data_IF_887262506229
#
_entry.id   IF_887262506229
#
_cell.length_a   1.000
_cell.length_b   1.000
_cell.length_c   1.000
_cell.angle_alpha   90.00
_cell.angle_beta   90.00
_cell.angle_gamma   90.00
#
_symmetry.space_group_name_H-M   'P 1'
#
loop_
_entity.id
_entity.type
_entity.pdbx_description
1 polymer ?
#
# COMPACT_ATOMS: atom_id res chain seq x y z
N UNK A 1 -4.88 11.64 -6.40
CA UNK A 1 -4.71 11.71 -7.67
C UNK A 1 -5.84 10.90 -8.94
N UNK A 2 -5.75 11.35 -10.20
CA UNK A 2 -6.83 11.85 -10.98
C UNK A 2 -6.68 10.52 -12.01
N UNK A 3 -7.69 9.93 -12.69
CA UNK A 3 -7.62 9.17 -13.92
C UNK A 3 -6.12 9.22 -14.85
N UNK A 4 -6.07 10.66 -15.48
CA UNK A 4 -4.72 11.23 -15.82
C UNK A 4 -3.66 10.92 -15.51
N UNK A 5 -3.75 11.05 -14.52
CA UNK A 5 -2.32 10.89 -13.56
C UNK A 5 -1.82 9.18 -13.77
N UNK A 6 -2.73 8.51 -14.16
CA UNK A 6 -2.53 7.01 -14.11
C UNK A 6 -1.97 7.03 -15.70
N UNK A 7 -2.81 7.24 -16.87
CA UNK A 7 -2.24 7.44 -18.01
C UNK A 7 -1.33 8.21 -18.25
N UNK A 8 -0.94 8.84 -17.70
CA UNK A 8 0.47 9.68 -17.96
C UNK A 8 2.11 9.59 -17.23
N UNK A 9 1.63 8.74 -16.20
CA UNK A 9 2.06 8.18 -15.01
C UNK A 9 2.81 9.64 -14.50
N UNK A 10 2.32 10.25 -14.14
CA UNK A 10 2.78 11.30 -13.37
C UNK A 10 2.55 10.86 -11.58
N UNK A 11 2.92 11.14 -10.62
CA UNK A 11 2.95 11.24 -9.00
C UNK A 11 1.72 11.35 -8.35
N UNK A 12 0.95 11.68 -8.93
CA UNK A 12 -0.86 12.37 -8.67
C UNK A 12 -0.72 13.08 -7.17
N UNK A 13 -1.38 13.06 -6.75
CA UNK A 13 -1.37 13.64 -4.90
C UNK A 13 -0.25 12.75 -4.32
N UNK A 14 -0.09 11.32 -4.00
CA UNK A 14 0.95 11.01 -3.20
C UNK A 14 1.05 9.47 -3.82
N UNK A 15 2.08 9.09 -3.15
CA UNK A 15 2.25 7.50 -3.34
C UNK A 15 2.54 7.06 -2.01
N UNK A 16 2.00 6.07 -1.76
CA UNK A 16 1.92 5.30 -0.27
C UNK A 16 2.82 4.00 -0.63
N UNK A 17 3.49 3.56 -0.28
CA UNK A 17 4.17 2.09 0.15
C UNK A 17 3.68 1.52 1.54
N UNK A 18 2.65 0.55 0.90
CA UNK A 18 2.11 -0.53 2.17
C UNK A 18 3.49 -1.08 2.92
N UNK A 19 4.39 -1.56 2.27
CA UNK A 19 6.12 -2.24 3.71
C UNK A 19 6.66 -2.08 2.70
N UNK A 20 7.91 -2.19 3.52
CA UNK A 20 9.16 -2.40 2.75
C UNK A 20 9.39 -3.92 2.32
N UNK A 21 9.75 -4.74 1.04
CA UNK A 21 10.03 -6.29 0.87
C UNK A 21 11.73 -6.59 1.29
N UNK A 22 12.06 -6.78 1.97
CA UNK A 22 13.56 -6.97 2.23
C UNK A 22 14.13 -8.05 1.25
N UNK A 23 13.81 -8.37 -0.02
CA UNK A 23 14.42 -9.68 -1.06
C UNK A 23 13.84 -9.24 -2.32
N UNK A 24 15.25 -9.11 -3.27
CA UNK A 24 14.88 -8.79 -4.77
C UNK A 24 14.19 -9.44 -6.06
N UNK A 25 13.25 -10.43 -4.99
CA UNK A 25 12.25 -11.09 -5.62
C UNK A 25 10.54 -10.78 -5.71
N UNK A 26 10.37 -11.47 -6.88
CA UNK A 26 8.34 -11.20 -7.20
C UNK A 26 7.88 -11.34 -5.67
N UNK A 27 7.04 -10.11 -5.29
CA UNK A 27 6.44 -10.31 -4.07
C UNK A 27 4.77 -8.84 -4.15
N UNK A 28 4.01 -8.96 -3.49
CA UNK A 28 3.75 -7.70 -3.02
C UNK A 28 2.33 -7.39 -4.19
N UNK A 29 1.83 -7.83 -4.53
CA UNK A 29 0.45 -8.17 -5.58
C UNK A 29 -0.72 -8.44 -4.19
N UNK A 30 -1.17 -7.09 -3.81
CA UNK A 30 -2.29 -7.49 -2.88
C UNK A 30 -3.48 -7.63 -3.91
N UNK A 31 -4.32 -8.05 -2.42
CA UNK A 31 -5.65 -8.11 -2.88
C UNK A 31 -6.21 -7.22 -2.64
N UNK A 32 -7.34 -5.91 -2.67
CA UNK A 32 -7.33 -4.69 -2.55
C UNK A 32 -9.06 -4.74 -1.90
N UNK A 33 -9.57 -4.59 -0.74
CA UNK A 33 -11.18 -4.74 -0.39
C UNK A 33 -11.40 -3.17 0.34
N UNK A 34 -12.41 -2.69 -0.19
CA UNK A 34 -13.11 -1.84 1.12
C UNK A 34 -13.99 -1.95 1.65
N UNK A 35 -14.30 -1.90 2.77
CA UNK A 35 -15.53 -2.39 3.59
C UNK A 35 -16.26 -1.36 3.94
N UNK A 36 -17.44 -1.88 4.47
CA UNK A 36 -18.66 -0.96 4.14
C UNK A 36 -18.00 0.03 5.60
N UNK A 37 -17.51 0.41 6.34
CA UNK A 37 -16.80 1.68 7.22
C UNK A 37 -15.85 2.57 6.74
N UNK A 38 -15.55 2.52 4.96
CA UNK A 38 -14.77 3.28 4.22
C UNK A 38 -12.95 2.89 4.48
N UNK A 39 -12.96 1.89 5.53
CA UNK A 39 -11.53 0.96 5.29
C UNK A 39 -11.53 0.46 4.44
N UNK A 40 -9.69 0.93 3.96
CA UNK A 40 -9.16 -0.24 2.89
C UNK A 40 -8.46 -1.54 3.49
N UNK A 41 -8.71 -2.56 3.27
CA UNK A 41 -8.03 -3.76 3.34
C UNK A 41 -6.91 -3.90 2.13
N UNK A 42 -5.64 -4.25 2.73
CA UNK A 42 -4.81 -4.53 1.30
C UNK A 42 -3.93 -6.28 2.18
N UNK A 43 -4.61 -7.35 1.31
CA UNK A 43 -3.67 -8.34 1.73
C UNK A 43 -2.70 -9.06 0.95
N UNK A 44 -1.21 -9.14 1.22
CA UNK A 44 -0.65 -9.78 0.38
C UNK A 44 0.97 -10.46 1.26
N UNK A 45 1.81 -11.44 0.59
CA UNK A 45 2.86 -11.89 0.77
C UNK A 45 4.06 -11.24 0.48
N UNK A 46 5.04 -11.80 0.93
CA UNK A 46 6.77 -11.18 1.59
C UNK A 46 7.55 -11.47 2.54
N UNK A 47 9.16 -10.84 2.34
CA UNK A 47 9.69 -10.93 3.50
C UNK A 47 9.74 -9.54 3.84
N UNK A 48 9.09 -9.39 4.65
CA UNK A 48 8.60 -8.33 5.91
C UNK A 48 9.73 -8.05 7.02
N UNK A 49 10.94 -9.05 7.41
CA UNK A 49 11.55 -9.13 8.50
C UNK A 49 12.72 -9.66 7.89
N UNK A 50 13.80 -8.70 8.66
CA UNK A 50 15.12 -10.02 8.54
C UNK A 50 15.47 -11.19 8.98
N UNK A 51 16.30 -11.94 8.50
CA UNK A 51 16.35 -13.67 8.75
C UNK A 51 14.65 -14.53 8.98
N UNK A 52 13.77 -13.95 8.85
CA UNK A 52 12.29 -14.54 8.80
C UNK A 52 12.13 -15.48 7.77
N UNK A 53 11.35 -16.35 7.72
CA UNK A 53 10.60 -17.03 6.78
C UNK A 53 9.23 -16.08 6.28
N UNK A 54 9.11 -16.01 4.73
CA UNK A 54 8.27 -15.02 4.26
C UNK A 54 6.65 -15.15 5.01
N UNK A 55 5.66 -14.47 4.86
CA UNK A 55 4.79 -14.53 5.52
C UNK A 55 3.32 -13.32 5.17
N UNK A 56 2.18 -13.72 5.08
CA UNK A 56 1.30 -12.95 5.11
C UNK A 56 1.09 -11.90 5.72
N UNK A 57 1.04 -10.53 4.98
CA UNK A 57 0.43 -9.35 5.78
C UNK A 57 -0.51 -9.05 5.31
N UNK A 58 -1.66 -8.07 6.28
CA UNK A 58 -2.74 -7.24 5.87
C UNK A 58 -2.64 -5.91 6.50
N UNK A 59 -2.77 -4.96 5.96
CA UNK A 59 -2.18 -3.57 6.09
C UNK A 59 -3.79 -3.24 5.45
N UNK A 60 -4.00 -1.89 7.27
CA UNK A 60 -5.55 -1.37 7.25
C UNK A 60 -5.24 -0.25 7.26
N UNK A 61 -6.23 0.97 6.34
CA UNK A 61 -6.22 2.11 6.40
C UNK A 61 -7.29 3.10 5.88
N UNK A 62 -7.42 4.15 6.36
CA UNK A 62 -8.21 5.12 5.41
C UNK A 62 -7.29 6.34 5.28
N UNK A 63 -8.52 6.91 3.65
CA UNK A 63 -7.90 7.32 2.59
C UNK A 63 -8.34 8.90 3.85
N UNK A 64 -8.73 9.31 4.55
CA UNK A 64 -8.55 10.52 5.62
C UNK A 64 -7.12 10.01 6.79
N UNK A 65 -6.74 9.19 6.69
CA UNK A 65 -5.84 8.99 8.04
C UNK A 65 -3.99 9.18 7.22
N UNK A 66 -4.18 8.74 5.54
CA UNK A 66 -3.27 9.06 4.34
C UNK A 66 -3.17 10.23 4.22
N UNK A 67 -4.54 11.28 4.13
CA UNK A 67 -4.12 12.49 3.68
C UNK A 67 -3.53 13.59 4.84
N UNK A 68 -3.79 12.93 6.32
CA UNK A 68 -3.30 13.58 7.15
C UNK A 68 -2.14 13.71 7.73
N UNK A 69 -1.36 12.35 6.73
CA UNK A 69 -0.01 12.20 7.02
C UNK A 69 0.78 12.95 5.64
N UNK A 70 -0.09 12.91 4.81
CA UNK A 70 0.80 13.84 3.91
C UNK A 70 0.71 15.27 3.87
N UNK A 71 -0.29 15.98 4.42
CA UNK A 71 -0.50 17.19 4.85
C UNK A 71 0.95 17.78 5.91
N UNK A 72 1.22 16.57 6.60
CA UNK A 72 2.36 16.43 7.62
C UNK A 72 3.91 16.57 7.16
N UNK A 73 3.97 16.33 5.55
CA UNK A 73 5.13 16.35 5.54
C UNK A 73 5.54 17.54 4.21
#
# INVERSE_FOLDING_TARGET
GRWDDLIHGTPGQYQVRLKDNLKSYDTAYPGVELLPDGTFVTTTYGHWSAQEQPYILSVRFRLAELDEIADRR
#
